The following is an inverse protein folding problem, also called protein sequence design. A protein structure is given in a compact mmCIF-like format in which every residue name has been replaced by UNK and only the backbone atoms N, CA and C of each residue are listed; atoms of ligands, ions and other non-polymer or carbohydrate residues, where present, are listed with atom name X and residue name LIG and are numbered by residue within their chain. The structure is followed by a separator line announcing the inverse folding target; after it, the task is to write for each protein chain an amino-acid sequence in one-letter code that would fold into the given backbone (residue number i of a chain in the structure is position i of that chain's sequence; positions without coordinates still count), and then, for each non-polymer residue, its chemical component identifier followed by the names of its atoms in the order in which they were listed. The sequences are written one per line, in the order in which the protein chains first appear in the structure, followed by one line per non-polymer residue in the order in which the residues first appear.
data_IF_115787688081
#
_entry.id   IF_115787688081
#
_cell.length_a   1.000
_cell.length_b   1.000
_cell.length_c   1.000
_cell.angle_alpha   90.00
_cell.angle_beta   90.00
_cell.angle_gamma   90.00
#
_symmetry.space_group_name_H-M   'P 1'
#
loop_
_entity.id
_entity.type
_entity.pdbx_description
1 polymer ?
#
# COMPACT_ATOMS: atom_id res chain seq x y z
N UNK A 1 -28.41 7.44 -32.97
CA UNK A 1 -27.27 6.25 -32.62
C UNK A 1 -27.20 5.92 -31.15
N UNK A 2 -27.91 4.57 -31.16
CA UNK A 2 -27.96 3.91 -29.36
C UNK A 2 -27.10 4.92 -28.20
N UNK A 3 -27.89 5.16 -27.34
CA UNK A 3 -26.76 6.72 -26.02
C UNK A 3 -25.85 5.45 -25.66
N UNK A 4 -24.87 5.39 -25.06
CA UNK A 4 -24.09 4.67 -24.53
C UNK A 4 -24.39 4.21 -23.36
N UNK A 5 -24.08 3.14 -23.12
CA UNK A 5 -24.89 2.38 -21.31
C UNK A 5 -22.97 1.95 -20.71
N UNK A 6 -22.83 2.19 -19.54
CA UNK A 6 -22.26 1.90 -18.61
C UNK A 6 -22.21 0.07 -19.11
N UNK A 7 -21.31 -0.75 -18.85
CA UNK A 7 -20.75 -2.13 -18.96
C UNK A 7 -21.06 -2.62 -17.39
N UNK A 8 -22.53 -3.81 -17.51
CA UNK A 8 -22.62 -4.34 -16.60
C UNK A 8 -21.26 -5.41 -15.18
N UNK A 9 -20.67 -5.88 -16.65
CA UNK A 9 -19.45 -6.68 -16.42
C UNK A 9 -18.31 -5.68 -16.82
N UNK A 10 -17.43 -5.20 -15.89
CA UNK A 10 -16.02 -4.20 -15.84
C UNK A 10 -15.04 -4.82 -14.94
N UNK A 11 -14.01 -5.05 -15.25
CA UNK A 11 -12.98 -5.55 -14.32
C UNK A 11 -11.05 -5.51 -15.02
N UNK A 12 -10.74 -4.79 -14.25
CA UNK A 12 -9.29 -4.66 -14.76
C UNK A 12 -8.44 -5.04 -13.33
N UNK A 13 -7.14 -5.71 -13.87
CA UNK A 13 -6.24 -6.47 -13.56
C UNK A 13 -5.10 -5.05 -13.11
N UNK A 14 -4.48 -5.46 -11.75
CA UNK A 14 -3.57 -4.30 -11.05
C UNK A 14 -2.51 -4.33 -11.76
N UNK A 15 -1.72 -3.08 -12.00
CA UNK A 15 -0.48 -3.01 -12.81
C UNK A 15 0.66 -2.90 -11.67
N UNK A 16 0.40 -2.20 -10.72
CA UNK A 16 1.06 -2.63 -9.58
C UNK A 16 1.64 -3.33 -8.64
N UNK A 17 2.14 -4.72 -8.47
CA UNK A 17 1.62 -6.18 -8.44
C UNK A 17 3.66 -6.04 -7.11
N UNK A 18 3.35 -6.09 -6.12
CA UNK A 18 4.36 -6.34 -5.15
C UNK A 18 4.11 -7.70 -4.60
N UNK A 19 4.83 -8.38 -4.28
CA UNK A 19 5.57 -9.87 -3.63
C UNK A 19 5.22 -9.69 -1.99
N UNK A 20 4.96 -10.59 -1.45
CA UNK A 20 5.48 -9.97 -0.07
C UNK A 20 6.45 -9.36 0.27
N UNK A 21 6.44 -8.90 1.66
CA UNK A 21 7.60 -7.60 2.13
C UNK A 21 8.42 -8.80 3.36
N UNK A 22 9.16 -9.78 3.12
CA UNK A 22 9.82 -10.93 4.26
C UNK A 22 10.99 -9.76 5.00
N UNK A 23 10.65 -10.12 5.99
CA UNK A 23 11.63 -9.61 7.51
C UNK A 23 12.62 -10.49 8.16
N UNK A 24 13.98 -9.83 7.52
CA UNK A 24 15.58 -10.28 8.02
C UNK A 24 15.74 -9.44 9.02
N UNK A 25 17.18 -9.47 9.90
CA UNK A 25 17.17 -9.15 10.93
C UNK A 25 19.38 -9.02 11.00
N UNK A 26 19.79 -7.92 10.91
CA UNK A 26 21.22 -7.35 11.02
C UNK A 26 21.61 -5.99 11.52
N UNK A 27 23.07 -6.15 11.46
CA UNK A 27 23.69 -4.80 12.03
C UNK A 27 23.68 -3.41 10.87
N UNK A 28 23.41 -2.61 11.09
CA UNK A 28 23.28 -1.25 10.45
C UNK A 28 24.66 -0.97 9.45
N UNK A 29 25.52 -1.14 9.73
CA UNK A 29 26.70 -1.04 9.71
C UNK A 29 26.92 -2.05 8.30
N UNK A 30 26.43 -3.51 8.32
CA UNK A 30 26.62 -4.56 7.38
C UNK A 30 25.41 -4.54 6.40
N UNK A 31 24.94 -3.66 5.76
CA UNK A 31 23.76 -3.33 4.49
C UNK A 31 24.19 -3.71 3.72
N UNK A 32 25.57 -3.29 3.29
CA UNK A 32 25.81 -4.05 2.33
C UNK A 32 26.38 -5.35 1.89
N UNK A 33 25.96 -6.51 2.98
CA UNK A 33 26.02 -7.88 3.25
C UNK A 33 24.73 -8.80 3.46
N UNK A 34 23.92 -8.26 2.46
CA UNK A 34 22.29 -9.03 2.59
C UNK A 34 22.28 -9.97 2.75
N UNK A 35 23.42 -10.96 2.52
CA UNK A 35 23.28 -12.50 1.88
C UNK A 35 23.35 -13.17 3.77
N UNK A 36 23.98 -12.05 4.39
CA UNK A 36 24.41 -12.63 6.13
C UNK A 36 22.98 -12.25 6.93
N UNK A 37 22.33 -11.58 6.24
CA UNK A 37 20.86 -11.34 7.01
C UNK A 37 20.03 -12.18 7.46
N UNK A 38 19.71 -12.45 8.58
CA UNK A 38 18.93 -13.81 9.20
C UNK A 38 17.70 -13.48 8.98
N UNK A 39 17.01 -14.57 8.41
CA UNK A 39 15.36 -14.66 8.91
C UNK A 39 14.86 -13.79 10.41
N UNK A 40 13.55 -13.09 10.39
CA UNK A 40 13.25 -12.75 11.86
C UNK A 40 11.98 -13.54 12.04
N UNK A 41 11.87 -14.22 12.67
CA UNK A 41 10.89 -15.35 13.24
C UNK A 41 9.64 -15.02 14.06
N UNK A 42 8.73 -15.11 13.89
CA UNK A 42 7.37 -15.20 14.99
C UNK A 42 7.53 -16.21 16.07
N UNK A 43 7.49 -15.76 17.31
CA UNK A 43 7.55 -16.42 18.46
C UNK A 43 6.36 -16.51 18.99
N UNK A 44 5.78 -16.86 20.35
CA UNK A 44 4.63 -17.16 20.77
C UNK A 44 5.44 -16.64 22.38
N UNK A 45 4.52 -15.85 23.12
CA UNK A 45 4.63 -15.32 24.17
C UNK A 45 3.29 -15.33 25.23
N UNK A 46 2.96 -15.25 26.47
CA UNK A 46 2.01 -15.11 27.06
C UNK A 46 1.81 -13.95 28.00
N UNK A 47 1.13 -13.50 27.90
CA UNK A 47 0.84 -12.13 28.48
C UNK A 47 -0.49 -11.86 29.10
N UNK A 48 -0.48 -11.80 30.02
CA UNK A 48 -1.35 -11.20 30.94
C UNK A 48 -2.35 -9.72 31.12
N UNK A 49 -3.52 -10.05 30.04
CA UNK A 49 -4.07 -8.56 29.62
C UNK A 49 -4.75 -8.01 31.06
N UNK A 50 -5.18 -6.70 30.96
CA UNK A 50 -5.70 -6.02 31.64
C UNK A 50 -7.28 -5.51 30.87
N UNK A 51 -8.32 -5.58 31.81
CA UNK A 51 -9.44 -4.76 31.55
C UNK A 51 -9.30 -3.46 31.10
N UNK A 52 -9.17 -3.25 29.69
CA UNK A 52 -9.26 -1.86 29.02
C UNK A 52 -10.57 -0.89 28.43
N UNK A 53 -11.22 -1.96 28.33
CA UNK A 53 -12.07 -2.11 27.24
C UNK A 53 -13.54 -0.82 28.09
N UNK A 54 -14.04 -0.16 27.45
CA UNK A 54 -15.15 0.35 27.97
C UNK A 54 -16.34 -0.99 28.80
N UNK A 55 -16.69 -0.19 29.80
CA UNK A 55 -17.66 -1.33 30.60
C UNK A 55 -19.19 -1.11 30.05
N UNK A 56 -19.96 -2.00 30.17
CA UNK A 56 -21.31 -1.83 29.95
C UNK A 56 -21.87 -0.87 31.09
N UNK A 57 -22.96 -0.14 30.91
CA UNK A 57 -23.92 0.33 32.14
C UNK A 57 -24.02 -0.82 33.28
N UNK A 58 -24.04 -2.14 33.09
CA UNK A 58 -24.44 -3.43 34.43
C UNK A 58 -23.23 -3.59 35.07
N UNK A 59 -21.73 -3.52 34.16
CA UNK A 59 -20.47 -3.61 34.85
C UNK A 59 -19.79 -2.82 35.43
N UNK A 60 -20.51 -1.79 35.42
CA UNK A 60 -19.66 -0.45 36.55
C UNK A 60 -19.78 -0.48 38.04
N UNK A 61 -20.51 -1.74 38.40
CA UNK A 61 -20.57 -1.82 40.05
C UNK A 61 -19.13 -2.15 40.35
N UNK A 62 -18.72 -1.43 41.48
CA UNK A 62 -17.36 -1.39 42.22
C UNK A 62 -17.03 -3.06 42.05
N UNK A 63 -17.98 -3.42 42.93
CA UNK A 63 -17.62 -4.88 43.78
C UNK A 63 -17.63 -6.21 42.33
N UNK A 64 -18.41 -5.75 41.11
CA UNK A 64 -18.09 -6.47 39.93
C UNK A 64 -16.76 -6.10 39.29
N UNK A 65 -16.31 -4.85 39.02
CA UNK A 65 -15.21 -4.28 38.04
C UNK A 65 -14.10 -5.26 39.17
N UNK A 66 -13.74 -5.19 40.25
CA UNK A 66 -12.93 -6.01 40.97
C UNK A 66 -12.75 -7.07 40.78
N UNK A 67 -14.09 -7.91 41.04
CA UNK A 67 -14.20 -9.48 40.82
C UNK A 67 -13.79 -9.70 39.44
N UNK A 68 -13.60 -8.84 38.10
CA UNK A 68 -13.44 -9.61 37.24
C UNK A 68 -12.07 -9.26 36.90
N UNK A 69 -11.30 -7.91 37.54
CA UNK A 69 -9.65 -7.51 37.89
C UNK A 69 -9.05 -8.54 38.28
N UNK A 70 -9.63 -9.20 39.52
CA UNK A 70 -8.99 -10.40 40.26
C UNK A 70 -8.76 -11.98 39.36
N UNK A 71 -9.65 -11.94 38.41
CA UNK A 71 -9.16 -13.07 37.11
C UNK A 71 -8.40 -12.59 36.10
N UNK A 72 -7.47 -13.55 36.16
CA UNK A 72 -6.35 -13.44 35.13
C UNK A 72 -6.96 -13.72 33.88
N UNK A 73 -6.24 -12.36 33.28
CA UNK A 73 -6.83 -12.48 31.65
C UNK A 73 -5.70 -13.01 30.81
N UNK A 74 -5.28 -14.04 31.04
CA UNK A 74 -4.19 -15.20 30.72
C UNK A 74 -4.15 -15.02 28.77
N UNK A 75 -3.82 -14.36 28.05
CA UNK A 75 -3.39 -14.62 26.42
C UNK A 75 -2.55 -15.05 25.98
N UNK A 76 -2.23 -15.79 24.64
CA UNK A 76 -1.09 -16.07 23.88
C UNK A 76 -1.18 -14.86 22.68
N UNK A 77 0.05 -14.52 22.48
CA UNK A 77 -0.05 -13.63 21.13
C UNK A 77 1.58 -13.92 20.58
N UNK A 78 1.49 -14.21 19.01
CA UNK A 78 2.55 -13.85 18.44
C UNK A 78 2.82 -12.50 18.21
N UNK A 79 4.60 -12.79 18.50
CA UNK A 79 5.46 -11.51 18.89
C UNK A 79 6.88 -11.97 17.61
N UNK A 80 7.22 -10.76 16.89
CA UNK A 80 8.26 -10.41 15.96
C UNK A 80 9.11 -10.09 16.77
N UNK A 81 10.77 -10.11 17.24
CA UNK A 81 11.88 -8.70 17.26
C UNK A 81 12.63 -9.22 16.80
N UNK A 82 13.64 -8.05 16.41
CA UNK A 82 15.26 -7.91 16.70
C UNK A 82 15.94 -9.22 17.76
N UNK A 83 16.82 -9.61 17.45
CA UNK A 83 17.83 -10.28 18.15
C UNK A 83 18.51 -9.34 19.39
N UNK A 84 18.83 -9.58 20.30
CA UNK A 84 19.77 -8.47 21.38
C UNK A 84 21.02 -7.96 20.60
N UNK A 85 21.47 -8.86 19.50
CA UNK A 85 22.58 -8.79 19.22
C UNK A 85 22.57 -8.03 17.53
N UNK A 86 21.59 -7.81 17.19
CA UNK A 86 21.41 -6.91 15.74
C UNK A 86 20.17 -5.59 16.23
N UNK A 87 20.80 -4.32 15.44
CA UNK A 87 20.11 -3.23 15.56
C UNK A 87 18.51 -2.50 14.31
N UNK A 88 18.97 -3.83 13.47
CA UNK A 88 18.27 -3.45 11.90
C UNK A 88 17.42 -3.93 11.25
N UNK A 89 16.25 -3.93 11.17
CA UNK A 89 14.98 -4.60 10.60
C UNK A 89 15.38 -4.51 8.68
N UNK A 90 15.63 -5.74 7.96
CA UNK A 90 15.47 -5.56 7.05
C UNK A 90 14.44 -5.96 6.12
N UNK A 91 13.89 -5.16 5.26
CA UNK A 91 12.51 -5.51 4.52
C UNK A 91 12.81 -5.38 3.14
N UNK A 92 12.42 -6.91 2.39
CA UNK A 92 12.70 -7.28 1.21
C UNK A 92 11.31 -7.84 0.34
N UNK A 93 11.32 -7.16 -0.58
CA UNK A 93 10.44 -7.72 -1.88
C UNK A 93 10.58 -7.15 -3.15
N UNK A 94 9.83 -7.83 -3.94
CA UNK A 94 9.55 -7.87 -5.56
C UNK A 94 8.44 -6.62 -6.06
N UNK A 95 8.67 -5.88 -6.95
CA UNK A 95 7.27 -5.04 -7.64
C UNK A 95 7.74 -5.19 -9.35
N UNK A 96 6.43 -5.95 -9.70
CA UNK A 96 6.04 -5.72 -10.77
C UNK A 96 5.61 -4.76 -11.46
N UNK A 97 5.80 -4.03 -12.50
CA UNK A 97 5.34 -2.69 -12.77
C UNK A 97 4.70 -3.25 -14.85
N UNK A 98 3.52 -3.38 -14.45
CA UNK A 98 2.83 -3.91 -15.70
C UNK A 98 2.03 -2.80 -16.76
N UNK A 99 2.11 -2.98 -18.20
CA UNK A 99 1.31 -2.22 -18.92
C UNK A 99 0.12 -2.53 -19.47
N UNK A 100 -0.62 -1.66 -20.28
CA UNK A 100 -2.24 -2.26 -20.95
C UNK A 100 -2.84 -1.59 -19.76
N UNK A 101 -2.38 0.05 -18.75
CA UNK A 101 -3.59 1.00 -17.85
C UNK A 101 -4.65 1.15 -19.37
N UNK A 102 -6.14 0.97 -18.54
CA UNK A 102 -7.00 1.44 -19.61
C UNK A 102 -7.63 -0.09 -20.19
N UNK A 103 -6.89 -1.10 -20.01
CA UNK A 103 -7.51 -2.08 -21.07
C UNK A 103 -8.02 -3.57 -20.07
N UNK A 104 -9.16 -3.37 -20.19
CA UNK A 104 -10.11 -4.45 -19.20
C UNK A 104 -9.84 -5.70 -18.98
N UNK A 105 -9.54 -6.78 -18.55
CA UNK A 105 -9.44 -8.33 -18.22
C UNK A 105 -10.98 -8.35 -18.83
N UNK A 106 -11.94 -8.04 -18.65
CA UNK A 106 -13.41 -8.23 -18.59
C UNK A 106 -14.28 -7.35 -19.29
N UNK A 107 -15.16 -7.13 -20.29
CA UNK A 107 -15.69 -5.99 -20.86
C UNK A 107 -17.29 -6.99 -21.51
N UNK A 108 -18.35 -6.65 -21.02
CA UNK A 108 -19.24 -7.09 -21.66
C UNK A 108 -20.43 -6.09 -22.72
N UNK A 109 -19.44 -4.85 -23.12
CA UNK A 109 -19.99 -3.85 -24.11
C UNK A 109 -18.92 -3.15 -24.92
N UNK A 110 -18.98 -3.95 -25.94
CA UNK A 110 -17.89 -3.47 -27.08
C UNK A 110 -17.68 -2.41 -27.49
N UNK A 111 -18.91 -1.35 -27.43
CA UNK A 111 -19.36 -0.10 -27.48
C UNK A 111 -18.56 0.67 -26.59
N UNK A 112 -18.75 0.35 -25.07
CA UNK A 112 -17.88 1.09 -23.89
C UNK A 112 -16.51 0.51 -23.80
N UNK A 113 -16.17 0.00 -24.04
CA UNK A 113 -15.00 -0.81 -24.13
C UNK A 113 -14.30 0.08 -25.46
N UNK A 114 -14.63 0.51 -26.40
CA UNK A 114 -13.56 1.14 -27.27
C UNK A 114 -14.11 2.48 -27.14
N UNK A 115 -14.85 3.22 -26.44
CA UNK A 115 -14.72 4.09 -26.27
C UNK A 115 -13.86 4.30 -24.51
N UNK A 116 -13.66 3.59 -24.02
CA UNK A 116 -13.10 3.33 -23.02
C UNK A 116 -11.55 3.51 -22.86
N UNK A 117 -11.22 2.66 -24.01
CA UNK A 117 -9.91 2.56 -24.73
C UNK A 117 -9.72 3.95 -25.06
N UNK A 118 -10.01 4.45 -25.80
CA UNK A 118 -9.86 5.84 -26.42
C UNK A 118 -9.87 6.68 -25.66
N UNK A 119 -10.87 7.14 -25.01
CA UNK A 119 -10.74 7.93 -23.74
C UNK A 119 -9.34 7.58 -22.76
N UNK A 120 -8.74 6.62 -22.30
CA UNK A 120 -7.43 6.61 -21.55
C UNK A 120 -6.01 6.50 -22.55
N UNK A 121 -6.78 6.38 -23.87
CA UNK A 121 -5.24 6.42 -24.90
C UNK A 121 -5.22 7.82 -24.84
N UNK A 122 -6.47 8.86 -25.14
CA UNK A 122 -6.37 9.99 -24.92
C UNK A 122 -6.03 11.10 -23.93
N UNK A 123 -5.98 10.31 -23.08
CA UNK A 123 -5.21 11.10 -21.53
C UNK A 123 -3.76 10.74 -21.56
N UNK A 124 -3.58 9.20 -21.53
CA UNK A 124 -2.11 9.18 -21.89
C UNK A 124 -1.21 9.62 -23.25
N UNK A 125 -1.45 9.79 -24.24
CA UNK A 125 -1.27 10.61 -25.54
C UNK A 125 -0.97 12.36 -25.09
N UNK A 126 -2.00 12.78 -24.15
CA UNK A 126 -2.01 14.31 -23.96
C UNK A 126 -0.77 14.50 -22.50
N UNK A 127 -1.12 13.66 -21.58
CA UNK A 127 -0.45 14.31 -20.36
C UNK A 127 0.42 12.80 -20.17
N UNK A 128 0.81 11.46 -20.35
CA UNK A 128 1.50 10.79 -20.21
C UNK A 128 1.47 9.90 -18.80
N UNK A 129 1.97 9.38 -18.17
CA UNK A 129 1.74 8.86 -16.55
C UNK A 129 2.93 9.21 -16.17
N UNK A 130 3.94 9.94 -16.37
CA UNK A 130 5.08 10.32 -15.12
C UNK A 130 4.15 11.03 -14.16
N UNK A 131 3.14 11.84 -13.57
CA UNK A 131 3.02 12.18 -12.75
C UNK A 131 2.37 10.96 -11.52
N UNK A 132 2.00 10.27 -12.25
CA UNK A 132 1.97 8.78 -11.34
C UNK A 132 2.69 7.98 -11.07
N UNK A 133 3.49 7.63 -12.05
CA UNK A 133 5.05 6.99 -12.05
C UNK A 133 5.80 7.89 -10.88
N UNK A 134 5.85 8.91 -10.88
CA UNK A 134 6.55 9.95 -9.39
C UNK A 134 6.11 9.48 -8.68
N UNK A 135 4.95 9.68 -8.07
CA UNK A 135 4.36 9.68 -6.94
C UNK A 135 4.29 7.93 -6.29
N UNK A 136 4.09 7.14 -7.30
CA UNK A 136 4.57 5.96 -6.65
C UNK A 136 6.04 5.44 -6.12
N UNK A 137 6.92 6.46 -7.18
CA UNK A 137 8.43 6.27 -6.91
C UNK A 137 8.40 7.11 -5.33
N UNK A 138 7.85 7.85 -5.29
CA UNK A 138 7.86 8.57 -4.08
C UNK A 138 7.92 7.17 -3.22
N UNK A 139 6.50 6.90 -2.67
CA UNK A 139 6.48 6.25 -2.36
C UNK A 139 7.12 4.94 -1.82
N UNK A 140 7.88 4.49 -3.10
CA UNK A 140 8.79 3.71 -2.60
C UNK A 140 10.42 4.73 -1.94
N UNK A 141 10.66 5.21 -2.38
CA UNK A 141 11.67 6.30 -1.89
C UNK A 141 12.01 6.18 -0.18
N UNK A 142 10.35 6.84 0.00
CA UNK A 142 10.05 7.21 1.69
C UNK A 142 10.07 6.08 2.71
N UNK A 143 9.86 5.20 2.09
CA UNK A 143 9.85 3.98 2.91
C UNK A 143 8.10 3.99 3.16
N UNK A 144 7.35 4.02 2.63
CA UNK A 144 5.67 4.13 3.67
C UNK A 144 4.96 2.93 3.50
N UNK A 145 5.94 1.94 2.42
CA UNK A 145 5.16 0.32 3.29
C UNK A 145 6.02 -0.08 4.05
N UNK A 146 6.57 0.50 5.35
CA UNK A 146 7.36 0.23 6.27
C UNK A 146 5.86 0.40 7.58
N UNK A 147 4.95 1.18 6.92
CA UNK A 147 4.26 1.30 8.06
C UNK A 147 4.33 1.48 9.70
N UNK A 148 4.45 0.84 10.56
CA UNK A 148 4.57 1.18 11.74
C UNK A 148 6.30 1.15 11.99
N UNK A 149 6.72 0.51 11.48
CA UNK A 149 8.28 0.03 11.22
C UNK A 149 9.40 1.43 11.52
N UNK A 150 8.53 2.28 10.47
CA UNK A 150 8.63 3.49 10.21
C UNK A 150 9.52 4.26 11.20
N UNK A 151 7.85 3.66 12.31
CA UNK A 151 7.35 4.81 13.70
C UNK A 151 8.74 5.00 14.60
N UNK A 152 9.67 5.99 14.83
CA UNK A 152 10.57 5.79 15.92
C UNK A 152 11.70 5.41 15.66
N UNK A 153 12.27 5.53 14.81
CA UNK A 153 13.55 4.78 13.68
C UNK A 153 14.66 5.95 13.61
N UNK A 154 15.69 5.42 14.21
CA UNK A 154 17.00 6.68 13.83
C UNK A 154 17.55 6.53 12.47
N UNK A 155 17.15 5.65 11.47
CA UNK A 155 17.94 6.05 10.17
C UNK A 155 16.88 4.70 9.07
N UNK A 156 16.53 5.61 8.21
CA UNK A 156 15.55 4.32 7.58
C UNK A 156 16.58 4.12 6.39
N UNK A 157 17.15 3.72 5.10
CA UNK A 157 17.30 3.64 4.06
C UNK A 157 16.75 2.60 3.08
N UNK A 158 16.12 3.02 1.78
CA UNK A 158 15.83 2.18 0.75
C UNK A 158 16.45 1.89 -0.67
N UNK A 159 16.59 1.02 -0.68
CA UNK A 159 17.44 0.69 -2.07
C UNK A 159 16.60 0.03 -2.97
N UNK A 160 16.26 0.61 -4.16
CA UNK A 160 15.97 0.09 -5.19
C UNK A 160 16.91 -0.43 -6.29
N UNK A 161 16.92 -1.61 -6.58
CA UNK A 161 17.11 -2.14 -7.82
C UNK A 161 16.46 -2.64 -9.14
N UNK A 162 16.38 -2.03 -10.17
CA UNK A 162 16.06 -2.45 -11.58
C UNK A 162 16.54 -3.90 -12.22
N UNK A 163 15.82 -4.56 -11.92
CA UNK A 163 16.40 -6.21 -12.15
C UNK A 163 15.84 -6.27 -14.03
N UNK A 164 17.17 -6.64 -15.17
CA UNK A 164 17.12 -6.98 -16.35
C UNK A 164 17.74 -8.35 -16.52
N UNK A 165 17.23 -9.73 -16.99
CA UNK A 165 17.41 -10.88 -17.15
C UNK A 165 18.12 -11.27 -15.76
N UNK A 166 17.81 -11.32 -14.51
CA UNK A 166 18.42 -11.51 -13.30
C UNK A 166 19.68 -10.32 -12.92
N UNK A 167 19.66 -9.46 -13.89
CA UNK A 167 20.82 -8.97 -13.66
C UNK A 167 20.44 -7.47 -12.97
N UNK A 168 20.94 -6.67 -11.70
CA UNK A 168 21.10 -5.42 -11.14
C UNK A 168 21.55 -4.00 -12.65
N UNK A 169 20.29 -3.57 -13.27
CA UNK A 169 20.42 -2.33 -14.41
C UNK A 169 21.15 -1.53 -13.42
N UNK A 170 20.44 -1.15 -12.38
CA UNK A 170 20.29 0.24 -12.25
C UNK A 170 20.34 0.04 -10.60
N UNK A 171 20.70 0.92 -9.65
CA UNK A 171 20.14 1.16 -8.38
C UNK A 171 20.15 2.35 -8.19
N UNK A 172 19.31 2.46 -7.01
CA UNK A 172 19.02 3.58 -6.06
C UNK A 172 18.81 3.74 -4.57
N UNK A 173 19.14 4.81 -3.99
CA UNK A 173 19.81 4.86 -2.63
C UNK A 173 19.10 5.69 -2.02
N UNK A 174 17.94 5.41 -1.17
CA UNK A 174 17.20 7.40 -0.42
C UNK A 174 17.22 7.04 1.15
N UNK A 175 17.40 8.17 1.25
CA UNK A 175 17.25 8.29 2.84
C UNK A 175 15.91 8.91 2.84
N UNK A 176 15.38 7.84 3.53
CA UNK A 176 13.71 7.81 3.82
C UNK A 176 13.22 8.66 4.80
N UNK A 177 13.85 8.91 5.68
CA UNK A 177 13.05 9.69 6.66
C UNK A 177 13.48 11.49 6.46
N UNK A 178 14.58 11.79 4.72
CA UNK A 178 14.12 12.75 4.68
C UNK A 178 13.14 13.28 3.43
N UNK A 179 12.51 12.46 3.38
CA UNK A 179 11.74 12.40 2.17
C UNK A 179 10.41 12.66 3.48
N UNK A 180 9.55 13.29 2.07
CA UNK A 180 8.15 13.75 2.81
C UNK A 180 7.12 12.73 2.68
N UNK A 181 6.24 12.35 3.85
CA UNK A 181 4.77 11.35 3.59
C UNK A 181 3.74 12.31 3.35
N UNK A 182 4.00 13.80 3.31
CA UNK A 182 2.87 14.77 2.94
C UNK A 182 2.40 15.09 1.83
N UNK A 183 3.73 15.22 1.00
CA UNK A 183 3.76 16.25 0.05
C UNK A 183 4.37 15.38 -1.22
N UNK A 184 4.08 15.53 -2.48
CA UNK A 184 4.52 15.12 -3.62
C UNK A 184 5.47 16.38 -4.33
N UNK A 185 5.53 17.46 -3.75
CA UNK A 185 5.81 18.66 -4.91
C UNK A 185 7.33 18.70 -5.34
N UNK A 186 7.44 19.37 -6.17
CA UNK A 186 9.17 19.54 -6.61
C UNK A 186 9.74 20.16 -6.19
N UNK A 187 9.58 21.18 -5.42
CA UNK A 187 10.54 21.57 -4.51
C UNK A 187 10.90 20.89 -3.15
N UNK A 188 9.88 19.62 -2.81
CA UNK A 188 10.47 19.04 -2.03
C UNK A 188 11.85 18.18 -2.04
N UNK A 189 12.90 18.08 -1.67
CA UNK A 189 14.27 17.35 -1.94
C UNK A 189 13.76 15.91 -2.01
N UNK A 190 13.83 15.41 -3.41
CA UNK A 190 13.57 14.22 -3.49
C UNK A 190 14.32 12.91 -3.65
N UNK A 191 15.61 13.07 -3.28
CA UNK A 191 16.96 12.58 -3.09
C UNK A 191 17.11 12.34 -4.60
N UNK A 192 18.51 11.94 -4.74
CA UNK A 192 18.89 11.72 -5.79
C UNK A 192 18.72 10.82 -7.01
N UNK A 193 17.99 10.94 -7.92
CA UNK A 193 17.69 9.45 -9.12
C UNK A 193 16.48 9.65 -8.96
N UNK A 194 15.78 9.98 -8.06
CA UNK A 194 14.17 9.83 -8.13
C UNK A 194 13.35 9.58 -9.14
N UNK A 195 13.49 10.66 -10.24
CA UNK A 195 13.32 10.90 -11.44
C UNK A 195 13.42 9.53 -12.30
N UNK A 196 14.94 9.14 -11.95
CA UNK A 196 15.09 8.24 -12.94
C UNK A 196 14.32 7.00 -12.64
N UNK A 197 13.85 6.48 -11.30
CA UNK A 197 13.20 5.41 -10.98
C UNK A 197 11.90 6.01 -11.40
N UNK A 198 11.46 7.12 -11.47
CA UNK A 198 9.56 7.35 -11.55
C UNK A 198 9.44 6.93 -13.15
N UNK A 199 11.00 7.25 -14.19
CA UNK A 199 10.64 7.11 -15.84
C UNK A 199 10.94 5.79 -16.17
N UNK A 200 11.62 4.91 -15.11
CA UNK A 200 11.58 3.29 -15.08
C UNK A 200 10.00 2.99 -14.92
N UNK A 201 9.69 3.38 -13.79
CA UNK A 201 7.93 3.24 -13.54
C UNK A 201 7.05 3.61 -14.78
N UNK A 202 7.29 4.81 -15.40
CA UNK A 202 6.17 5.12 -16.23
C UNK A 202 6.83 4.20 -17.46
N UNK A 203 7.95 3.56 -17.70
CA UNK A 203 8.05 3.15 -18.79
C UNK A 203 6.98 1.43 -19.14
N UNK A 204 7.23 1.17 -17.73
CA UNK A 204 6.49 -0.52 -17.35
C UNK A 204 5.02 -0.45 -16.93
N UNK A 205 4.46 1.19 -16.93
CA UNK A 205 3.10 1.05 -16.66
C UNK A 205 2.79 1.66 -18.43
N UNK A 206 3.55 2.25 -19.11
CA UNK A 206 3.08 2.53 -20.60
C UNK A 206 3.05 1.65 -21.56
N UNK A 207 4.21 0.31 -20.69
CA UNK A 207 3.89 -1.06 -21.63
C UNK A 207 5.33 -0.86 -22.34
N UNK A 208 6.14 0.26 -22.40
CA UNK A 208 7.08 0.07 -23.39
C UNK A 208 8.31 -0.47 -22.88
N UNK A 209 8.51 -0.55 -21.71
CA UNK A 209 9.45 -1.73 -20.71
C UNK A 209 9.02 -2.85 -19.55
N UNK A 210 9.82 -3.84 -19.92
CA UNK A 210 9.35 -5.03 -18.85
C UNK A 210 10.37 -4.79 -17.64
N UNK A 211 9.32 -4.22 -16.77
CA UNK A 211 9.80 -3.70 -14.92
C UNK A 211 10.00 -4.42 -13.48
N UNK A 212 10.79 -4.98 -13.52
CA UNK A 212 11.37 -5.92 -12.33
C UNK A 212 11.96 -4.52 -11.20
N UNK A 213 10.92 -4.50 -10.43
CA UNK A 213 12.07 -3.82 -9.10
C UNK A 213 12.29 -5.37 -7.81
N UNK A 214 13.44 -4.95 -7.64
CA UNK A 214 13.76 -5.58 -6.19
C UNK A 214 13.81 -4.14 -5.51
N UNK A 215 13.51 -4.50 -3.91
CA UNK A 215 12.88 -3.06 -3.20
C UNK A 215 13.62 -3.85 -1.73
N UNK A 216 14.79 -3.09 -1.01
CA UNK A 216 14.84 -3.25 0.54
C UNK A 216 15.25 -1.88 0.96
N UNK A 217 14.41 -2.11 2.34
CA UNK A 217 14.35 -1.46 3.28
C UNK A 217 15.55 -1.72 4.58
N UNK A 218 16.05 -1.29 4.86
CA UNK A 218 16.96 -0.92 6.21
C UNK A 218 16.16 0.03 7.05
N UNK A 219 15.82 -0.29 8.31
CA UNK A 219 15.46 0.29 9.70
C UNK A 219 16.26 0.27 11.29
N UNK A 220 17.04 0.70 11.12
CA UNK A 220 17.46 1.02 12.26
C UNK A 220 16.88 1.20 13.91
N UNK A 221 16.26 0.32 14.03
CA UNK A 221 15.20 0.58 15.11
C UNK A 221 15.80 0.30 17.00
N UNK A 222 17.28 -0.30 16.84
CA UNK A 222 17.90 -0.38 18.09
C UNK A 222 17.44 -2.45 18.49
N UNK A 223 18.46 -2.85 19.29
CA UNK A 223 18.78 -4.39 19.39
C UNK A 223 18.08 -4.95 20.26
N UNK A 224 17.35 -5.89 20.02
CA UNK A 224 16.40 -6.58 20.46
C UNK A 224 14.62 -5.75 20.17
N UNK A 225 14.24 -5.05 19.58
CA UNK A 225 13.24 -4.24 19.62
C UNK A 225 11.82 -5.25 18.57
N UNK A 226 10.47 -4.69 19.44
CA UNK A 226 9.37 -5.15 18.13
C UNK A 226 9.24 -4.48 17.06
N UNK A 227 9.11 -5.72 16.12
CA UNK A 227 9.05 -5.68 14.58
C UNK A 227 7.55 -5.57 14.46
N UNK A 228 6.86 -5.30 13.01
CA UNK A 228 5.63 -5.19 13.17
C UNK A 228 5.03 -5.86 11.93
N UNK A 229 5.40 -7.22 11.38
CA UNK A 229 4.62 -8.00 10.36
C UNK A 229 2.89 -7.46 10.36
N UNK A 230 2.52 -8.14 9.29
CA UNK A 230 1.23 -8.40 8.95
C UNK A 230 0.83 -8.80 10.05
N UNK A 231 -0.79 -8.65 10.40
CA UNK A 231 -1.56 -9.26 11.57
C UNK A 231 -2.54 -10.04 10.60
N UNK A 232 -2.75 -11.48 11.29
CA UNK A 232 -3.35 -12.46 10.38
C UNK A 232 -4.77 -11.76 11.08
N UNK A 233 -6.26 -11.70 10.53
CA UNK A 233 -7.83 -12.05 10.82
C UNK A 233 -8.02 -13.34 10.69
N UNK A 234 -8.08 -14.10 11.95
CA UNK A 234 -8.88 -15.51 12.20
C UNK A 234 -10.61 -15.38 12.46
N UNK A 235 -10.86 -15.80 11.89
CA UNK A 235 -12.36 -15.01 12.45
C UNK A 235 -12.98 -16.84 13.27
N UNK A 236 -12.81 -17.43 12.77
CA UNK A 236 -13.26 -18.66 13.64
C UNK A 236 -12.48 -19.33 14.76
N UNK A 237 -11.97 -18.71 15.97
CA UNK A 237 -11.33 -18.95 16.99
C UNK A 237 -12.17 -19.73 17.76
N UNK A 238 -11.17 -20.66 18.57
CA UNK A 238 -11.34 -21.67 19.75
C UNK A 238 -11.49 -21.15 21.23
N UNK A 239 -12.01 -22.16 21.99
CA UNK A 239 -10.94 -21.22 23.51
C UNK A 239 -9.87 -22.28 23.60
N UNK A 240 -8.81 -20.82 23.42
CA UNK A 240 -7.56 -21.24 24.27
C UNK A 240 -6.82 -20.69 22.63
N UNK A 241 -7.09 -20.34 21.78
CA UNK A 241 -6.73 -20.27 20.30
C UNK A 241 -6.23 -17.86 20.84
N UNK A 242 -4.65 -18.13 20.01
CA UNK A 242 -3.88 -16.69 20.27
C UNK A 242 -4.68 -15.66 20.17
N UNK A 243 -4.96 -15.18 20.92
CA UNK A 243 -5.31 -13.61 20.56
C UNK A 243 -4.96 -12.38 19.63
N UNK A 244 -3.66 -12.98 19.63
CA UNK A 244 -2.84 -11.83 17.98
C UNK A 244 -1.83 -13.02 17.46
N UNK A 245 -2.10 -13.90 15.64
CA UNK A 245 -1.44 -14.49 14.86
C UNK A 245 -0.87 -13.39 13.87
N UNK A 246 0.52 -13.73 13.66
CA UNK A 246 1.07 -12.69 12.77
C UNK A 246 1.41 -13.09 11.13
N UNK A 247 1.47 -12.37 10.52
CA UNK A 247 1.82 -13.17 9.02
C UNK A 247 2.89 -13.45 8.71
N UNK A 248 3.77 -14.86 8.43
CA UNK A 248 4.84 -15.74 8.03
C UNK A 248 4.76 -16.14 6.43
N UNK A 249 5.76 -16.03 5.85
CA UNK A 249 5.77 -16.96 4.68
C UNK A 249 7.17 -17.97 4.89
N UNK A 250 6.87 -19.23 4.87
CA UNK A 250 8.12 -20.12 4.91
C UNK A 250 8.44 -20.15 6.99
N UNK A 251 8.06 -19.54 7.64
CA UNK A 251 8.36 -19.49 9.26
C UNK A 251 8.78 -17.94 9.14
N UNK A 252 9.30 -17.17 8.29
CA UNK A 252 10.11 -15.99 8.02
C UNK A 252 8.47 -14.64 8.30
N UNK A 253 8.86 -14.13 9.27
CA UNK A 253 7.95 -12.89 9.80
C UNK A 253 7.68 -11.77 8.13
N UNK A 254 6.21 -11.56 8.01
CA UNK A 254 6.72 -10.25 6.70
C UNK A 254 4.99 -9.92 6.87
N UNK A 255 5.23 -8.57 5.46
CA UNK A 255 4.08 -8.01 5.43
C UNK A 255 3.33 -8.54 4.08
N UNK A 256 1.95 -8.59 4.33
CA UNK A 256 0.92 -8.80 2.95
C UNK A 256 1.57 -8.24 1.87
N UNK A 257 1.42 -8.62 0.79
CA UNK A 257 1.61 -7.85 -0.72
C UNK A 257 0.85 -7.19 -0.63
N UNK A 258 -0.58 -6.90 -0.38
CA UNK A 258 -1.70 -6.13 -0.75
C UNK A 258 -1.36 -4.81 0.39
N UNK A 259 -1.10 -4.87 1.26
CA UNK A 259 -0.27 -3.92 1.99
C UNK A 259 0.56 -3.12 2.18
N UNK A 260 1.79 -3.56 1.40
CA UNK A 260 2.37 -3.30 0.54
C UNK A 260 2.23 -1.77 -1.01
N UNK A 261 1.37 -2.86 -1.80
CA UNK A 261 0.63 -2.47 -2.85
C UNK A 261 -0.61 -0.89 -2.05
N UNK A 262 -1.10 -1.36 -0.81
CA UNK A 262 -1.46 -0.25 -0.74
C UNK A 262 -0.46 1.27 -0.49
N UNK A 263 0.25 1.09 0.52
CA UNK A 263 1.56 2.30 0.63
C UNK A 263 1.88 2.84 -0.89
N UNK A 264 2.41 1.99 -1.15
CA UNK A 264 2.29 2.04 -2.90
C UNK A 264 1.71 3.10 -3.54
N UNK A 265 0.20 2.92 -3.56
CA UNK A 265 -0.87 3.79 -3.87
C UNK A 265 -1.47 4.92 -3.34
N UNK A 266 -1.00 5.31 -1.96
CA UNK A 266 -0.95 6.39 -0.93
C UNK A 266 -0.82 7.52 -1.66
N UNK A 267 -1.46 8.04 -3.27
CA UNK A 267 -0.79 9.17 -4.08
C UNK A 267 -1.64 10.11 -4.21
N UNK A 268 -3.08 9.71 -3.66
CA UNK A 268 -4.26 10.64 -3.88
C UNK A 268 -4.30 11.69 -2.85
N UNK A 269 -3.97 13.50 -3.19
CA UNK A 269 -3.78 14.60 -2.79
C UNK A 269 -4.85 15.44 -2.98
N UNK A 270 -5.95 14.72 -4.32
CA UNK A 270 -6.74 15.35 -4.81
C UNK A 270 -7.96 15.73 -4.81
N UNK A 271 -8.33 14.94 -3.61
CA UNK A 271 -9.77 14.28 -2.89
C UNK A 271 -9.76 15.68 -2.25
N UNK A 272 -11.09 16.52 -1.99
CA UNK A 272 -11.60 17.57 -1.38
C UNK A 272 -10.94 17.39 -0.06
N UNK A 273 -10.07 16.40 0.44
CA UNK A 273 -10.13 16.90 2.26
C UNK A 273 -8.69 16.72 2.42
N UNK A 274 -7.52 16.65 1.13
CA UNK A 274 -6.30 16.33 0.84
C UNK A 274 -5.36 17.36 1.57
N UNK A 275 -6.18 18.84 2.31
CA UNK A 275 -5.64 20.01 3.08
C UNK A 275 -5.39 19.15 4.35
N UNK A 276 -5.82 18.77 5.07
CA UNK A 276 -6.74 18.22 6.51
C UNK A 276 -6.11 16.55 6.33
N UNK A 277 -6.38 15.78 5.33
CA UNK A 277 -6.05 14.49 5.86
C UNK A 277 -4.62 14.08 5.12
N UNK A 278 -4.14 14.73 3.92
CA UNK A 278 -2.91 14.89 3.38
C UNK A 278 -3.57 13.49 2.30
N UNK A 279 -2.28 13.12 1.53
CA UNK A 279 -2.41 12.10 0.43
C UNK A 279 -3.42 10.45 1.32
N UNK A 280 -3.85 10.00 0.64
CA UNK A 280 -4.40 8.57 1.08
C UNK A 280 -4.41 7.43 0.16
N UNK A 281 -4.62 6.38 -0.16
CA UNK A 281 -4.53 5.47 -0.77
C UNK A 281 -5.72 5.47 -1.95
N UNK A 282 -5.24 5.59 -2.73
CA UNK A 282 -6.59 5.45 -4.31
C UNK A 282 -7.05 4.07 -4.10
N UNK A 283 -8.81 4.75 -3.86
CA UNK A 283 -9.81 3.88 -3.78
C UNK A 283 -11.12 4.38 -4.44
N UNK A 284 -11.79 3.62 -4.94
CA UNK A 284 -12.95 4.12 -5.63
C UNK A 284 -13.82 5.19 -4.98
N UNK A 285 -13.98 5.35 -3.44
CA UNK A 285 -14.62 6.38 -3.14
C UNK A 285 -13.88 7.13 -2.29
N UNK A 286 -12.41 7.15 -2.00
CA UNK A 286 -11.69 7.65 -1.52
C UNK A 286 -11.70 7.30 0.36
N UNK A 287 -11.61 5.92 0.43
CA UNK A 287 -11.84 5.39 1.57
C UNK A 287 -10.64 5.05 2.49
N UNK A 288 -10.73 5.81 3.67
CA UNK A 288 -9.82 5.87 4.92
C UNK A 288 -10.33 5.19 6.21
N UNK A 289 -10.08 3.44 5.85
CA UNK A 289 -10.80 2.76 6.97
C UNK A 289 -10.73 3.09 8.51
N UNK A 290 -9.28 3.41 9.05
CA UNK A 290 -8.71 3.82 10.30
C UNK A 290 -9.75 4.87 11.05
N UNK A 291 -9.98 5.73 9.55
CA UNK A 291 -11.17 7.00 9.92
C UNK A 291 -12.47 6.87 10.08
N UNK A 292 -12.83 5.95 9.32
CA UNK A 292 -14.40 5.44 9.18
C UNK A 292 -14.87 6.53 8.04
N UNK A 293 -14.18 7.16 6.92
CA UNK A 293 -14.46 7.79 6.33
C UNK A 293 -14.30 7.79 4.96
N UNK A 294 -15.01 8.15 3.93
CA UNK A 294 -14.79 8.39 2.58
C UNK A 294 -14.59 10.10 2.05
N UNK A 295 -13.64 10.07 1.48
CA UNK A 295 -13.17 11.49 1.06
C UNK A 295 -13.70 11.90 -0.50
N UNK A 296 -14.40 11.03 -1.39
CA UNK A 296 -15.20 11.19 -2.45
C UNK A 296 -16.16 10.38 -2.36
N UNK A 297 -17.33 11.22 -1.71
CA UNK A 297 -18.59 10.94 -1.66
C UNK A 297 -19.31 11.21 -3.11
N UNK A 298 -20.23 10.16 -3.19
CA UNK A 298 -20.88 10.12 -4.30
C UNK A 298 -22.01 10.86 -4.36
N UNK A 299 -22.48 11.38 -3.36
CA UNK A 299 -23.45 13.04 -3.39
C UNK A 299 -22.85 14.46 -3.98
N UNK A 300 -21.35 14.40 -4.25
CA UNK A 300 -20.77 14.82 -4.65
C UNK A 300 -19.89 15.03 -6.27
N UNK A 301 -20.25 13.90 -6.60
CA UNK A 301 -19.53 12.75 -7.80
C UNK A 301 -18.67 13.38 -7.83
N UNK A 302 -17.97 12.89 -6.55
CA UNK A 302 -16.32 12.94 -6.90
C UNK A 302 -15.38 11.55 -6.85
N UNK A 303 -16.52 10.68 -6.50
CA UNK A 303 -15.84 8.72 -6.55
C UNK A 303 -15.27 8.84 -8.36
N UNK A 304 -15.02 7.62 -8.27
CA UNK A 304 -14.77 7.16 -9.41
C UNK A 304 -15.90 6.90 -10.42
N UNK A 305 -16.95 5.91 -10.04
CA UNK A 305 -17.82 6.03 -11.13
C UNK A 305 -18.21 6.92 -11.93
N UNK A 306 -18.97 7.88 -10.78
CA UNK A 306 -19.63 9.29 -11.67
C UNK A 306 -18.23 9.73 -12.45
N UNK A 307 -17.06 9.90 -12.04
CA UNK A 307 -16.15 10.90 -13.18
C UNK A 307 -15.73 9.78 -13.96
N UNK A 308 -15.20 8.45 -14.30
CA UNK A 308 -15.54 7.65 -15.10
C UNK A 308 -16.78 7.69 -16.19
N UNK A 309 -18.12 8.00 -15.58
CA UNK A 309 -19.11 7.32 -16.86
C UNK A 309 -19.29 8.91 -17.48
N UNK A 310 -19.03 10.37 -16.18
CA UNK A 310 -18.97 11.52 -16.98
C UNK A 310 -18.40 11.26 -18.16
N UNK A 311 -16.83 11.13 -17.85
CA UNK A 311 -15.71 10.99 -18.79
C UNK A 311 -16.09 10.17 -19.78
N UNK A 312 -16.69 9.27 -19.99
CA UNK A 312 -16.67 7.78 -21.05
C UNK A 312 -17.72 8.06 -21.90
N UNK A 313 -19.04 8.27 -20.92
CA UNK A 313 -20.40 7.81 -21.30
C UNK A 313 -20.96 9.47 -21.85
N UNK A 314 -20.57 10.70 -20.82
CA UNK A 314 -21.32 12.57 -21.79
C UNK A 314 -20.22 12.90 -22.17
N UNK A 315 -19.04 12.22 -22.62
CA UNK A 315 -18.10 13.14 -23.08
C UNK A 315 -17.27 14.55 -21.84
N UNK A 316 -17.60 14.34 -20.66
CA UNK A 316 -17.27 15.20 -19.90
C UNK A 316 -15.54 15.17 -19.50
N UNK A 317 -14.91 16.00 -20.04
CA UNK A 317 -13.92 15.57 -19.21
C UNK A 317 -13.37 16.08 -18.17
N UNK A 318 -13.07 15.42 -16.60
CA UNK A 318 -12.95 15.61 -15.49
C UNK A 318 -12.29 16.96 -15.44
N UNK A 319 -11.69 17.51 -14.47
CA UNK A 319 -9.96 18.12 -13.99
C UNK A 319 -8.72 17.33 -14.54
N UNK A 320 -7.81 18.07 -14.43
CA UNK A 320 -6.75 17.18 -14.75
C UNK A 320 -6.23 16.15 -13.18
N UNK A 321 -6.43 16.87 -12.43
CA UNK A 321 -6.49 16.01 -10.96
C UNK A 321 -7.13 14.55 -10.87
N UNK A 322 -8.58 14.68 -11.41
CA UNK A 322 -9.71 13.87 -11.04
C UNK A 322 -8.79 12.68 -12.58
N UNK A 323 -8.66 12.97 -13.53
CA UNK A 323 -8.57 12.16 -14.72
C UNK A 323 -7.10 11.70 -13.62
N UNK A 324 -5.81 12.07 -13.09
CA UNK A 324 -5.28 11.50 -12.42
C UNK A 324 -5.17 10.08 -11.28
N UNK A 325 -6.47 11.27 -10.36
CA UNK A 325 -7.33 9.81 -9.93
C UNK A 325 -7.68 8.51 -10.36
N UNK A 326 -8.99 9.25 -11.46
CA UNK A 326 -9.39 8.02 -12.42
C UNK A 326 -8.35 6.90 -12.78
N UNK A 327 -7.20 7.51 -13.44
CA UNK A 327 -5.90 6.44 -13.96
C UNK A 327 -5.43 5.47 -12.94
N UNK A 328 -5.14 6.54 -11.79
CA UNK A 328 -4.73 5.90 -10.56
C UNK A 328 -5.79 4.13 -9.75
N UNK A 329 -7.32 4.95 -9.51
CA UNK A 329 -7.88 3.52 -9.61
C UNK A 329 -7.81 2.77 -11.23
N UNK A 330 -7.71 3.00 -12.01
CA UNK A 330 -7.46 1.61 -13.21
C UNK A 330 -5.99 0.64 -13.48
N UNK A 331 -5.34 1.74 -12.57
CA UNK A 331 -3.93 1.05 -12.09
C UNK A 331 -3.65 0.02 -11.03
N UNK A 332 -4.32 0.42 -9.65
CA UNK A 332 -4.79 -0.39 -8.53
C UNK A 332 -5.78 -1.41 -9.28
N UNK A 333 -6.77 -1.42 -10.44
CA UNK A 333 -7.66 -2.68 -10.76
C UNK A 333 -8.81 -2.88 -9.80
N UNK A 334 -9.48 -3.63 -10.15
CA UNK A 334 -10.76 -4.28 -9.41
C UNK A 334 -12.13 -4.43 -10.50
N UNK A 335 -12.76 -4.74 -9.81
CA UNK A 335 -14.16 -5.30 -10.53
C UNK A 335 -15.18 -4.25 -10.05
N UNK A 336 -15.66 -3.26 -11.26
CA UNK A 336 -15.98 -2.31 -11.23
C UNK A 336 -17.38 -2.48 -12.20
N UNK A 337 -18.11 -3.60 -12.70
CA UNK A 337 -19.40 -3.63 -13.13
C UNK A 337 -20.53 -3.31 -12.17
N UNK A 338 -21.60 -2.92 -12.53
CA UNK A 338 -23.21 -3.04 -11.86
C UNK A 338 -23.46 -4.27 -11.23
N UNK A 339 -23.14 -3.99 -9.85
CA UNK A 339 -24.25 -5.40 -9.26
C UNK A 339 -25.64 -5.30 -9.96
N UNK A 340 -25.74 -6.53 -9.64
CA UNK A 340 -27.63 -7.00 -9.97
C UNK A 340 -27.81 -6.37 -8.36
N UNK A 341 -29.05 -5.52 -8.13
CA UNK A 341 -29.19 -5.22 -7.02
C UNK A 341 -30.76 -6.02 -6.57
#
# INVERSE_FOLDING_TARGET
MATLKTASVLAFERKMDPSDGLFFAGNWNDRSQCNRWKPVEVREKSVRGTISNRLKAGEQDPAKLDAQIEKPNLQTVDVATLSPATDTLMVRFTLRVLGGVGVPSACNNADYHQKLQSTVAGYVKSNGLGILARRYACNLANGRFLWRNRIGAEAVEVVVCHLVNGETQSTWTFDSLALSLRSFASDTPVGDGLDTLAAVIESGLSGTGHVLLEVTAFTRMGAGQEVFPSQELILDRGRGDKSRTLYTVNAVAGMHSQKIGNAIRTIDDWHPEAEIIGPIAVEPYGSVTTMGKACRQPQQKQDFYNLLDAWVIKDKVPTLEDQHYVMAVLIRGGVFGEKDA
#
